data_IF_327904398777
#
_entry.id   IF_327904398777
#
_cell.length_a   1.000
_cell.length_b   1.000
_cell.length_c   1.000
_cell.angle_alpha   90.00
_cell.angle_beta   90.00
_cell.angle_gamma   90.00
#
_symmetry.space_group_name_H-M   'P 1'
#
loop_
_entity.id
_entity.type
_entity.pdbx_description
1 polymer ?
#
# COMPACT_ATOMS: atom_id res chain seq x y z
N UNK A 1 33.83 -15.88 -9.70
CA UNK A 1 32.77 -17.23 -9.64
C UNK A 1 31.48 -16.26 -9.55
N UNK A 2 30.75 -15.91 -10.52
CA UNK A 2 29.49 -14.98 -10.46
C UNK A 2 28.64 -15.84 -10.22
N UNK A 3 27.63 -14.96 -9.56
CA UNK A 3 26.67 -15.88 -8.54
C UNK A 3 25.67 -15.76 -9.75
N UNK A 4 24.60 -17.02 -10.30
CA UNK A 4 23.84 -16.48 -11.09
C UNK A 4 22.77 -15.53 -11.10
N UNK A 5 22.06 -14.60 -12.10
CA UNK A 5 21.39 -13.64 -12.17
C UNK A 5 19.52 -14.63 -11.90
N UNK A 6 18.81 -13.92 -11.23
CA UNK A 6 17.77 -14.42 -10.90
C UNK A 6 16.65 -12.96 -11.10
N UNK A 7 15.55 -13.20 -12.03
CA UNK A 7 14.72 -12.48 -11.99
C UNK A 7 13.65 -12.70 -12.91
N UNK A 8 11.96 -11.92 -12.86
CA UNK A 8 10.77 -12.02 -13.56
C UNK A 8 10.88 -12.42 -15.04
N UNK A 9 11.69 -12.42 -15.49
CA UNK A 9 12.74 -13.26 -16.87
C UNK A 9 12.71 -14.26 -16.44
N UNK A 10 13.11 -14.05 -15.19
CA UNK A 10 13.61 -15.89 -14.85
C UNK A 10 12.80 -16.31 -14.08
N UNK A 11 11.84 -16.84 -14.32
CA UNK A 11 10.79 -18.22 -13.37
C UNK A 11 11.99 -19.32 -13.74
N UNK A 12 12.96 -19.22 -13.78
CA UNK A 12 13.64 -20.39 -14.28
C UNK A 12 15.13 -20.08 -13.61
N UNK A 13 16.06 -20.85 -13.79
CA UNK A 13 17.69 -20.64 -12.91
C UNK A 13 18.50 -21.10 -14.36
N UNK A 14 19.37 -19.35 -14.88
CA UNK A 14 20.36 -19.49 -15.99
C UNK A 14 21.54 -19.80 -15.47
N UNK A 15 22.37 -20.65 -16.37
CA UNK A 15 23.57 -21.15 -16.20
C UNK A 15 24.60 -20.21 -17.06
N UNK A 16 24.02 -20.32 -18.09
CA UNK A 16 24.67 -18.92 -19.02
C UNK A 16 24.27 -18.37 -19.62
N UNK A 17 23.27 -17.46 -19.17
CA UNK A 17 21.89 -15.90 -19.92
C UNK A 17 20.89 -16.05 -20.85
N UNK A 18 21.39 -17.30 -21.02
CA UNK A 18 20.23 -18.04 -22.41
C UNK A 18 19.82 -19.02 -21.73
N UNK A 19 18.06 -19.28 -22.17
CA UNK A 19 17.45 -20.72 -22.00
C UNK A 19 17.29 -21.19 -23.49
N UNK A 20 18.12 -22.06 -24.13
CA UNK A 20 18.04 -22.11 -25.36
C UNK A 20 17.57 -23.99 -24.93
N UNK A 21 17.20 -24.43 -24.89
CA UNK A 21 17.39 -26.15 -24.29
C UNK A 21 16.27 -26.17 -23.01
N UNK A 22 15.17 -27.11 -23.51
CA UNK A 22 14.00 -27.91 -22.04
C UNK A 22 15.37 -27.83 -20.47
N UNK A 23 16.23 -28.52 -20.55
CA UNK A 23 16.94 -28.95 -19.43
C UNK A 23 17.95 -27.30 -18.88
N UNK A 24 17.49 -26.27 -19.41
CA UNK A 24 17.90 -25.22 -18.55
C UNK A 24 16.97 -24.46 -18.31
N UNK A 25 15.65 -24.94 -18.46
CA UNK A 25 14.26 -24.01 -17.91
C UNK A 25 14.02 -24.95 -16.29
N UNK A 26 14.76 -24.01 -15.22
CA UNK A 26 13.86 -24.28 -14.28
C UNK A 26 13.23 -23.22 -13.80
N UNK A 27 11.95 -23.59 -12.64
CA UNK A 27 11.47 -22.84 -12.19
C UNK A 27 11.94 -22.29 -10.61
N UNK A 28 12.12 -20.95 -10.29
CA UNK A 28 12.44 -20.49 -9.18
C UNK A 28 11.51 -21.10 -8.08
N UNK A 29 11.66 -21.29 -6.74
CA UNK A 29 10.57 -21.93 -5.81
C UNK A 29 9.86 -21.01 -5.74
N UNK A 30 8.61 -20.91 -5.35
CA UNK A 30 7.76 -20.43 -5.05
C UNK A 30 7.22 -19.15 -6.08
N UNK A 31 7.45 -19.21 -7.27
CA UNK A 31 7.24 -18.08 -8.36
C UNK A 31 6.00 -18.52 -8.74
N UNK A 32 5.73 -19.57 -8.98
CA UNK A 32 4.48 -20.51 -9.67
C UNK A 32 2.93 -19.92 -8.76
N UNK A 33 3.22 -20.12 -7.63
CA UNK A 33 2.61 -19.76 -6.57
C UNK A 33 2.32 -18.43 -6.21
N UNK A 34 3.34 -17.59 -6.07
CA UNK A 34 3.41 -16.01 -6.25
C UNK A 34 2.48 -15.23 -7.59
N UNK A 35 2.84 -15.98 -8.84
CA UNK A 35 2.11 -15.17 -9.90
C UNK A 35 0.99 -15.76 -10.19
N UNK A 36 0.58 -17.01 -9.59
CA UNK A 36 -1.16 -17.47 -9.05
C UNK A 36 -1.82 -16.04 -8.02
N UNK A 37 -1.03 -16.09 -7.25
CA UNK A 37 -1.75 -14.52 -6.04
C UNK A 37 -1.67 -13.84 -6.82
N UNK A 38 -0.99 -12.99 -7.58
CA UNK A 38 -0.68 -11.63 -8.52
C UNK A 38 -1.58 -11.69 -9.39
N UNK A 39 -1.90 -12.99 -10.00
CA UNK A 39 -3.22 -12.61 -11.15
C UNK A 39 -4.34 -12.52 -10.52
N UNK A 40 -4.78 -13.04 -9.46
CA UNK A 40 -6.09 -12.92 -8.54
C UNK A 40 -5.76 -11.71 -8.48
N UNK A 41 -4.87 -10.48 -8.56
CA UNK A 41 -5.10 -9.36 -7.93
C UNK A 41 -5.80 -8.43 -9.48
N UNK A 42 -5.85 -7.12 -8.93
CA UNK A 42 -6.47 -5.97 -10.51
C UNK A 42 -5.05 -5.60 -10.78
N UNK A 43 -4.21 -6.07 -11.01
CA UNK A 43 -3.16 -6.59 -12.30
C UNK A 43 -3.22 -7.17 -13.68
N UNK A 44 -2.84 -6.30 -14.33
CA UNK A 44 -2.28 -6.92 -15.52
C UNK A 44 -0.52 -7.97 -15.55
N UNK A 45 -0.32 -8.44 -15.76
CA UNK A 45 0.46 -9.32 -15.63
C UNK A 45 1.65 -9.17 -17.24
N UNK A 46 2.47 -8.50 -17.21
CA UNK A 46 3.57 -8.33 -18.60
C UNK A 46 4.65 -8.86 -18.31
N UNK A 47 5.10 -9.68 -19.20
CA UNK A 47 6.03 -10.23 -19.20
C UNK A 47 7.60 -9.35 -19.89
N UNK A 48 8.71 -8.75 -20.12
CA UNK A 48 9.07 -7.77 -20.76
C UNK A 48 10.78 -8.70 -20.76
N UNK A 49 11.39 -8.76 -21.48
CA UNK A 49 12.75 -9.68 -21.84
C UNK A 49 13.57 -8.86 -22.77
N UNK A 50 14.76 -8.81 -22.62
CA UNK A 50 15.93 -8.95 -23.77
C UNK A 50 16.70 -9.81 -23.78
N UNK A 51 16.07 -10.33 -24.89
CA UNK A 51 16.96 -11.83 -25.29
C UNK A 51 18.29 -11.65 -27.10
N UNK A 52 19.20 -11.36 -25.86
CA UNK A 52 20.36 -10.59 -26.86
C UNK A 52 20.02 -11.71 -28.25
N UNK A 53 20.26 -11.30 -29.42
CA UNK A 53 20.17 -12.10 -30.88
C UNK A 53 19.32 -12.97 -31.12
N UNK A 54 18.15 -13.20 -30.61
CA UNK A 54 17.14 -14.11 -30.94
C UNK A 54 16.50 -13.56 -32.23
N UNK A 55 16.80 -14.85 -33.07
CA UNK A 55 16.55 -15.09 -34.18
C UNK A 55 17.84 -15.06 -34.99
N UNK A 56 18.54 -14.60 -34.65
CA UNK A 56 20.35 -14.66 -35.64
C UNK A 56 20.78 -16.29 -35.16
N UNK A 57 22.15 -16.32 -35.95
CA UNK A 57 22.92 -17.13 -35.98
C UNK A 57 23.43 -17.90 -34.61
N UNK A 58 23.66 -16.64 -32.97
CA UNK A 58 24.00 -16.73 -32.19
C UNK A 58 22.84 -17.40 -31.22
N UNK A 59 21.82 -17.00 -31.41
CA UNK A 59 20.76 -17.78 -30.63
C UNK A 59 19.28 -17.52 -31.90
N UNK A 60 19.17 -18.63 -31.96
CA UNK A 60 18.03 -19.65 -33.35
C UNK A 60 16.72 -19.65 -32.27
N UNK A 61 16.10 -19.46 -33.30
CA UNK A 61 14.13 -19.43 -32.56
C UNK A 61 14.03 -20.06 -32.43
N UNK A 62 14.76 -21.26 -32.62
CA UNK A 62 14.06 -23.03 -32.72
C UNK A 62 14.85 -23.56 -30.88
N UNK A 63 15.93 -22.58 -30.95
CA UNK A 63 15.82 -22.83 -29.63
C UNK A 63 15.20 -22.41 -28.31
N UNK A 64 15.08 -21.75 -28.82
CA UNK A 64 14.09 -20.07 -28.01
C UNK A 64 12.89 -20.97 -27.66
N UNK A 65 11.77 -21.16 -28.70
CA UNK A 65 11.15 -21.57 -28.19
C UNK A 65 10.18 -22.91 -28.10
N UNK A 66 10.89 -23.73 -27.57
CA UNK A 66 10.49 -24.94 -26.94
C UNK A 66 10.36 -24.86 -25.35
N UNK A 67 11.97 -24.06 -25.33
CA UNK A 67 11.70 -23.69 -23.29
C UNK A 67 10.57 -22.73 -23.04
N UNK A 68 10.38 -21.69 -24.04
CA UNK A 68 9.43 -20.36 -23.75
C UNK A 68 8.34 -21.13 -23.75
N UNK A 69 7.70 -21.99 -24.89
CA UNK A 69 6.17 -22.45 -24.96
C UNK A 69 6.03 -23.41 -23.74
N UNK A 70 7.26 -24.18 -23.17
CA UNK A 70 6.92 -25.08 -21.88
C UNK A 70 6.36 -24.38 -20.51
N UNK A 71 7.56 -23.15 -20.68
CA UNK A 71 7.02 -22.11 -19.67
C UNK A 71 5.76 -21.65 -19.64
N UNK A 72 5.17 -21.13 -20.83
CA UNK A 72 3.55 -20.64 -20.95
C UNK A 72 2.63 -21.76 -20.59
N UNK A 73 2.81 -22.93 -21.04
CA UNK A 73 2.14 -24.20 -20.57
C UNK A 73 1.83 -24.71 -19.73
N UNK A 74 3.12 -24.41 -18.75
CA UNK A 74 3.22 -24.78 -17.06
C UNK A 74 2.31 -23.75 -16.43
N UNK A 75 3.00 -22.55 -16.77
CA UNK A 75 2.00 -21.50 -16.43
C UNK A 75 0.92 -21.32 -16.03
N UNK A 76 -0.27 -21.48 -17.39
CA UNK A 76 -1.30 -21.51 -17.97
C UNK A 76 -1.98 -22.59 -17.24
N UNK A 77 -1.54 -23.94 -17.03
CA UNK A 77 -1.95 -24.77 -16.32
C UNK A 77 -2.11 -25.00 -14.90
N UNK A 78 -1.23 -23.87 -14.37
CA UNK A 78 -1.59 -23.15 -12.64
C UNK A 78 -2.33 -22.04 -12.72
N UNK A 79 -3.35 -21.91 -13.77
CA UNK A 79 -4.34 -20.15 -13.90
C UNK A 79 -3.50 -19.37 -13.82
N UNK A 80 -2.11 -18.91 -14.41
CA UNK A 80 -1.02 -18.20 -14.87
C UNK A 80 -1.14 -17.79 -16.56
N UNK A 81 -1.27 -16.92 -16.50
CA UNK A 81 -1.33 -15.68 -18.16
C UNK A 81 -1.08 -14.60 -17.81
N UNK A 82 0.00 -14.29 -19.03
CA UNK A 82 0.74 -13.06 -19.31
C UNK A 82 -0.39 -12.24 -19.78
N UNK A 83 -0.92 -11.18 -20.15
CA UNK A 83 -1.91 -9.89 -20.75
C UNK A 83 -1.19 -9.68 -21.92
N UNK A 84 0.60 -9.27 -21.78
CA UNK A 84 1.26 -9.31 -22.82
C UNK A 84 2.86 -9.80 -22.68
N UNK A 85 3.43 -9.59 -23.71
CA UNK A 85 4.91 -10.23 -23.70
C UNK A 85 6.05 -9.62 -24.53
N UNK A 86 6.72 -8.46 -23.83
CA UNK A 86 7.32 -7.84 -24.71
C UNK A 86 8.98 -8.17 -24.80
N UNK A 87 9.59 -8.69 -25.80
CA UNK A 87 10.74 -8.93 -26.45
C UNK A 87 11.55 -8.03 -27.30
N UNK A 88 12.39 -8.34 -26.47
CA UNK A 88 13.69 -7.38 -27.20
C UNK A 88 14.98 -8.03 -27.86
N UNK A 89 14.84 -8.35 -29.32
CA UNK A 89 15.54 -9.02 -29.72
C UNK A 89 17.51 -8.40 -30.13
N UNK A 90 17.69 -7.71 -29.42
CA UNK A 90 18.49 -6.81 -30.05
C UNK A 90 19.94 -7.05 -29.21
N UNK A 91 21.33 -7.01 -29.64
CA UNK A 91 22.55 -7.12 -28.49
C UNK A 91 22.43 -5.31 -28.37
N UNK A 92 23.35 -5.73 -26.94
CA UNK A 92 22.96 -4.85 -25.93
C UNK A 92 24.17 -3.46 -26.91
N UNK A 93 24.89 -3.60 -27.70
CA UNK A 93 25.96 -2.94 -28.68
C UNK A 93 24.88 -2.02 -30.12
N UNK A 94 23.89 -2.73 -30.08
CA UNK A 94 22.42 -2.14 -30.78
C UNK A 94 21.89 -0.94 -30.56
N UNK A 95 22.35 -0.76 -29.44
CA UNK A 95 21.87 0.74 -28.28
C UNK A 95 20.26 1.34 -28.70
N UNK A 96 19.49 -0.42 -28.77
CA UNK A 96 18.00 -0.29 -29.32
C UNK A 96 16.86 0.67 -28.31
N UNK A 97 16.14 1.63 -28.60
CA UNK A 97 14.92 2.24 -27.84
C UNK A 97 14.01 1.04 -26.79
N UNK A 98 14.38 0.35 -27.75
CA UNK A 98 13.42 -0.99 -26.89
C UNK A 98 13.68 -2.09 -25.92
N UNK A 99 15.40 -1.77 -25.98
CA UNK A 99 16.03 -2.39 -25.16
C UNK A 99 15.88 -2.18 -23.19
N UNK A 100 15.64 -3.10 -22.54
CA UNK A 100 16.02 -2.65 -21.08
C UNK A 100 17.09 -2.00 -20.66
N UNK A 101 17.26 -0.60 -19.92
CA UNK A 101 16.34 -0.16 -18.93
C UNK A 101 14.85 0.61 -19.97
N UNK A 102 15.38 1.06 -21.42
CA UNK A 102 14.50 2.16 -21.78
C UNK A 102 13.25 1.54 -22.25
N UNK A 103 12.42 2.48 -22.65
CA UNK A 103 10.76 1.92 -22.29
C UNK A 103 10.24 2.21 -23.41
N UNK A 104 10.91 1.99 -24.92
CA UNK A 104 10.48 1.88 -25.96
C UNK A 104 9.47 0.53 -26.70
N UNK A 105 9.78 -0.47 -25.45
CA UNK A 105 8.92 -1.85 -25.40
C UNK A 105 7.07 -1.35 -25.28
N UNK A 106 7.16 -0.25 -24.17
CA UNK A 106 6.34 0.09 -23.26
C UNK A 106 5.25 1.13 -23.05
N UNK A 107 5.08 1.43 -25.18
CA UNK A 107 4.28 2.51 -25.09
C UNK A 107 2.66 2.09 -25.21
N UNK A 108 2.14 1.27 -25.34
CA UNK A 108 1.20 1.26 -24.66
C UNK A 108 0.61 1.46 -23.20
N UNK A 109 1.55 1.66 -22.44
CA UNK A 109 1.27 1.42 -21.23
C UNK A 109 1.98 2.98 -20.82
N UNK A 110 2.63 3.55 -21.52
CA UNK A 110 3.35 5.12 -21.11
C UNK A 110 1.83 5.77 -21.90
N UNK A 111 0.68 5.88 -22.12
CA UNK A 111 -0.05 6.88 -23.05
C UNK A 111 -0.83 7.34 -22.03
N UNK A 112 -0.76 7.11 -20.63
CA UNK A 112 -1.51 7.66 -19.82
C UNK A 112 -3.19 6.70 -19.73
N UNK A 113 -3.27 5.46 -20.58
CA UNK A 113 -4.07 4.26 -19.78
C UNK A 113 -4.05 4.05 -18.28
N UNK A 114 -2.83 4.16 -18.10
CA UNK A 114 -2.72 3.28 -17.31
C UNK A 114 -1.79 3.76 -15.97
N UNK A 115 -1.70 3.57 -14.40
CA UNK A 115 -1.54 4.28 -13.65
C UNK A 115 0.22 3.40 -13.28
N UNK A 116 0.95 3.76 -13.71
CA UNK A 116 2.48 3.54 -13.81
C UNK A 116 2.94 3.84 -11.94
N UNK A 117 2.25 5.08 -11.39
CA UNK A 117 2.95 5.16 -10.26
C UNK A 117 2.53 3.98 -8.74
N UNK A 118 1.63 3.53 -9.54
CA UNK A 118 1.23 2.04 -8.75
C UNK A 118 1.10 0.64 -9.15
N UNK A 119 2.16 0.87 -10.36
CA UNK A 119 2.27 -0.82 -10.98
C UNK A 119 4.36 -1.21 -10.30
N UNK A 120 4.34 -1.64 -10.71
CA UNK A 120 5.53 -2.78 -9.53
C UNK A 120 6.61 -3.13 -11.32
N UNK A 121 7.75 -3.02 -10.90
CA UNK A 121 8.79 -3.99 -12.27
C UNK A 121 9.64 -4.88 -11.24
N UNK A 122 9.38 -6.15 -11.31
CA UNK A 122 9.85 -7.03 -10.67
C UNK A 122 11.07 -8.11 -11.53
N UNK A 123 12.44 -7.97 -11.73
CA UNK A 123 13.40 -8.31 -11.67
C UNK A 123 14.64 -8.51 -10.87
N UNK A 124 15.37 -9.53 -11.67
CA UNK A 124 17.01 -9.51 -10.75
C UNK A 124 17.95 -8.90 -10.99
N UNK A 125 18.13 -7.73 -11.81
CA UNK A 125 19.24 -7.06 -12.41
C UNK A 125 18.95 -5.58 -11.97
N UNK A 126 19.70 -4.80 -11.86
CA UNK A 126 19.53 -3.19 -11.86
C UNK A 126 19.27 -2.31 -12.70
N UNK A 127 18.95 -3.38 -14.25
CA UNK A 127 18.40 -2.72 -15.17
C UNK A 127 17.17 -3.00 -15.15
N UNK A 128 16.28 -3.61 -14.54
CA UNK A 128 14.57 -3.76 -14.40
C UNK A 128 14.54 -2.66 -13.61
N UNK A 129 15.11 -2.22 -12.28
CA UNK A 129 14.95 -1.34 -11.21
C UNK A 129 15.06 -0.04 -12.46
N UNK A 130 16.23 0.40 -12.59
CA UNK A 130 16.03 1.44 -13.85
C UNK A 130 15.15 1.34 -15.00
N UNK A 131 14.06 0.46 -14.86
CA UNK A 131 13.43 0.36 -16.53
C UNK A 131 12.41 0.76 -15.22
N UNK A 132 11.87 0.63 -14.46
CA UNK A 132 10.57 1.08 -12.96
C UNK A 132 10.98 2.13 -12.70
N UNK A 133 12.18 2.69 -12.38
CA UNK A 133 12.10 4.36 -12.42
C UNK A 133 11.88 5.19 -13.88
N UNK A 134 12.87 4.62 -15.09
CA UNK A 134 12.19 5.41 -15.92
C UNK A 134 10.59 5.28 -16.93
N UNK A 135 10.19 4.17 -16.56
CA UNK A 135 8.44 4.18 -16.34
C UNK A 135 7.95 5.10 -15.64
N UNK A 136 8.19 4.90 -14.19
CA UNK A 136 7.72 5.81 -13.40
C UNK A 136 6.91 5.15 -12.14
N UNK A 137 7.25 3.93 -12.06
CA UNK A 137 6.93 2.50 -11.73
C UNK A 137 7.86 2.13 -10.61
N UNK A 138 7.49 1.33 -9.23
CA UNK A 138 7.77 1.21 -8.40
C UNK A 138 9.24 -0.20 -8.93
N UNK A 139 9.87 -0.42 -8.46
CA UNK A 139 11.41 -1.16 -8.57
C UNK A 139 11.09 -2.63 -7.18
N UNK A 140 11.17 -3.74 -7.56
CA UNK A 140 11.56 -5.02 -6.55
C UNK A 140 12.48 -5.50 -7.51
N UNK A 141 13.70 -5.51 -6.13
CA UNK A 141 14.39 -6.45 -6.73
C UNK A 141 14.62 -7.89 -6.29
N UNK A 142 14.53 -8.90 -7.17
CA UNK A 142 14.76 -10.08 -6.88
C UNK A 142 16.39 -10.45 -6.57
N UNK A 143 16.97 -10.33 -5.22
CA UNK A 143 18.24 -10.61 -5.29
C UNK A 143 18.20 -10.39 -3.22
N UNK A 144 19.37 -11.57 -2.92
CA UNK A 144 19.60 -11.63 -1.72
C UNK A 144 20.02 -10.02 -0.82
N UNK A 145 19.23 -9.44 -0.27
CA UNK A 145 19.34 -7.82 -0.06
C UNK A 145 20.62 -7.29 0.25
N UNK A 146 21.82 -8.13 0.81
CA UNK A 146 23.58 -7.67 0.87
C UNK A 146 23.88 -7.80 -0.51
N UNK A 147 23.69 -8.43 -1.20
CA UNK A 147 23.76 -8.11 -2.68
C UNK A 147 23.10 -6.84 -3.60
N UNK A 148 21.75 -7.20 -3.39
CA UNK A 148 20.97 -6.30 -4.26
C UNK A 148 21.22 -4.82 -3.44
N UNK A 149 21.47 -4.68 -2.14
CA UNK A 149 22.05 -3.40 -1.93
C UNK A 149 23.15 -2.84 -2.61
N UNK A 150 24.10 -3.57 -3.09
CA UNK A 150 25.32 -2.99 -3.88
C UNK A 150 25.26 -2.77 -4.97
N UNK A 151 24.41 -4.21 -5.85
CA UNK A 151 24.05 -3.59 -7.28
C UNK A 151 23.22 -2.31 -7.21
N UNK A 152 22.41 -1.80 -6.43
CA UNK A 152 21.41 -1.07 -6.49
C UNK A 152 22.42 0.82 -6.37
N UNK A 153 23.69 0.78 -5.56
CA UNK A 153 24.48 1.77 -5.32
C UNK A 153 25.15 2.18 -6.66
N UNK A 154 25.63 0.75 -7.10
CA UNK A 154 26.77 0.65 -8.24
C UNK A 154 25.64 1.33 -9.62
N UNK A 155 24.48 1.04 -9.66
CA UNK A 155 23.95 1.50 -10.58
C UNK A 155 23.18 2.66 -10.19
N UNK A 156 23.05 3.22 -9.07
CA UNK A 156 22.39 4.73 -8.81
C UNK A 156 20.89 4.55 -8.78
N UNK A 157 20.51 3.32 -8.56
CA UNK A 157 18.91 3.36 -8.62
C UNK A 157 18.41 2.89 -7.37
N UNK A 158 18.66 3.20 -6.22
CA UNK A 158 18.27 3.12 -4.97
C UNK A 158 16.73 3.50 -4.76
N UNK A 159 16.74 4.76 -5.05
CA UNK A 159 15.43 5.13 -5.15
C UNK A 159 13.98 5.15 -5.52
N UNK A 160 14.31 4.34 -6.73
CA UNK A 160 13.04 3.55 -7.24
C UNK A 160 13.14 2.13 -7.06
N UNK A 161 13.96 1.95 -5.77
CA UNK A 161 13.32 0.33 -5.56
C UNK A 161 12.82 0.10 -4.48
N UNK A 162 11.59 -0.48 -4.10
CA UNK A 162 10.85 -0.36 -3.06
C UNK A 162 10.74 -1.87 -1.85
N UNK A 163 11.70 -2.93 -2.83
CA UNK A 163 11.73 -4.32 -2.08
C UNK A 163 13.01 -4.45 -2.77
N UNK A 164 14.22 -5.27 -1.92
CA UNK A 164 15.32 -6.26 -2.11
C UNK A 164 14.73 -7.52 -1.23
N UNK A 165 14.51 -8.63 -2.10
CA UNK A 165 14.45 -9.92 -1.56
C UNK A 165 14.73 -10.84 -2.35
N UNK A 166 14.99 -12.18 -2.05
CA UNK A 166 15.32 -13.15 -2.88
C UNK A 166 13.69 -14.75 -2.46
N UNK A 167 13.17 -13.88 -2.20
CA UNK A 167 11.57 -14.48 -1.95
C UNK A 167 10.46 -13.88 -3.46
N UNK A 168 9.85 -14.35 -3.67
CA UNK A 168 8.86 -15.00 -4.39
C UNK A 168 7.77 -14.26 -4.05
N UNK A 169 7.55 -15.60 -2.69
CA UNK A 169 6.08 -15.19 -1.51
C UNK A 169 6.06 -13.83 -1.22
N UNK A 170 7.56 -13.10 -0.74
CA UNK A 170 7.50 -12.21 0.17
C UNK A 170 7.23 -10.70 -1.07
N UNK A 171 7.63 -10.98 -2.44
CA UNK A 171 6.82 -10.10 -3.84
C UNK A 171 5.65 -10.35 -3.51
N UNK A 172 5.13 -11.81 -3.66
CA UNK A 172 3.72 -11.18 -3.58
C UNK A 172 2.86 -10.95 -2.14
N UNK A 173 3.16 -11.48 -1.41
CA UNK A 173 2.76 -10.21 -0.05
C UNK A 173 2.71 -9.05 0.16
N UNK A 174 4.22 -8.47 -0.43
CA UNK A 174 4.11 -7.20 -0.54
C UNK A 174 3.50 -6.74 -1.54
N UNK A 175 3.25 -6.79 -2.42
CA UNK A 175 2.16 -6.45 -4.02
C UNK A 175 0.91 -6.78 -3.26
N UNK A 176 0.12 -7.65 -2.71
CA UNK A 176 -0.46 -8.21 -2.07
C UNK A 176 -1.67 -6.85 -1.17
N UNK A 177 0.09 -6.59 -0.04
CA UNK A 177 -0.40 -5.62 0.98
C UNK A 177 -0.75 -4.22 0.38
N UNK A 178 -0.01 -4.20 -0.56
CA UNK A 178 -0.22 -2.68 -1.24
C UNK A 178 0.17 -1.65 -0.49
N UNK A 179 0.95 -0.60 -1.00
CA UNK A 179 0.77 0.61 -0.10
C UNK A 179 -0.03 1.12 0.34
N UNK A 180 -0.30 1.01 2.06
CA UNK A 180 -1.57 1.63 2.25
C UNK A 180 -0.88 2.45 3.28
N UNK A 181 0.30 3.41 2.57
CA UNK A 181 0.81 4.57 3.15
C UNK A 181 0.04 5.89 2.40
N UNK A 182 -0.83 6.70 2.91
CA UNK A 182 -0.97 7.92 2.57
C UNK A 182 -0.42 9.33 3.02
N UNK A 183 -0.35 10.17 2.49
CA UNK A 183 -0.06 11.52 2.87
C UNK A 183 -1.08 12.34 2.15
N UNK A 184 -1.98 13.05 3.17
CA UNK A 184 -3.33 14.28 2.87
C UNK A 184 -2.67 15.92 3.36
N UNK A 185 -2.68 16.34 2.65
CA UNK A 185 -2.47 18.10 3.39
C UNK A 185 -3.47 18.74 2.69
N UNK A 186 -3.96 19.32 3.39
CA UNK A 186 -5.38 20.54 3.35
C UNK A 186 -4.65 21.69 3.69
N UNK A 187 -5.18 23.00 2.93
CA UNK A 187 -4.21 24.19 3.17
C UNK A 187 -5.58 24.96 3.05
N UNK A 188 -6.22 25.96 4.18
CA UNK A 188 -7.12 26.79 3.57
C UNK A 188 -6.61 28.42 4.36
N UNK A 189 -7.26 28.75 4.44
CA UNK A 189 -7.15 30.43 5.13
C UNK A 189 -6.98 30.47 6.86
N UNK A 190 -7.81 28.96 7.59
CA UNK A 190 -7.92 29.58 9.27
C UNK A 190 -6.64 28.03 9.28
N UNK A 191 -6.64 27.04 8.52
CA UNK A 191 -5.58 25.73 8.64
C UNK A 191 -4.63 25.53 7.92
N UNK A 192 -3.61 24.78 8.07
CA UNK A 192 -2.79 23.90 7.50
C UNK A 192 -2.67 22.38 8.25
N UNK A 193 -3.37 21.65 7.30
CA UNK A 193 -2.77 20.20 7.85
C UNK A 193 -2.26 19.31 6.93
N UNK A 194 -1.59 18.71 7.73
CA UNK A 194 -1.04 17.25 7.04
C UNK A 194 -1.14 15.92 7.91
N UNK A 195 -1.68 15.13 7.45
CA UNK A 195 -1.42 13.61 8.14
C UNK A 195 -1.37 12.83 7.15
N UNK A 196 -0.14 11.51 7.69
CA UNK A 196 0.48 10.67 7.15
C UNK A 196 -0.35 9.60 7.76
N UNK A 197 -0.41 9.03 6.90
CA UNK A 197 -1.05 7.32 7.74
C UNK A 197 -0.44 5.97 6.83
N UNK A 198 -0.54 5.17 7.51
CA UNK A 198 -0.06 3.69 7.63
C UNK A 198 -0.86 2.73 8.08
N UNK A 199 -1.59 1.67 7.19
CA UNK A 199 -2.78 1.24 7.98
C UNK A 199 -2.17 -0.26 7.96
N UNK A 200 -0.94 -0.63 8.09
CA UNK A 200 -0.45 -1.82 8.08
C UNK A 200 1.07 -1.24 8.84
N UNK A 201 1.12 0.03 9.42
CA UNK A 201 2.07 0.40 10.69
C UNK A 201 1.85 -0.81 12.01
N UNK A 202 3.07 -0.44 12.39
CA UNK A 202 3.45 -0.85 13.67
C UNK A 202 2.19 -0.17 15.15
N UNK A 203 1.73 0.47 15.25
CA UNK A 203 1.21 1.62 16.01
C UNK A 203 2.22 2.53 16.50
N UNK A 204 2.77 3.26 15.83
CA UNK A 204 3.36 4.20 15.82
C UNK A 204 2.47 5.66 15.71
N UNK A 205 2.23 6.42 16.70
CA UNK A 205 2.00 7.77 16.86
C UNK A 205 2.73 8.46 18.24
N UNK A 206 3.45 9.45 17.96
CA UNK A 206 4.26 10.02 19.46
C UNK A 206 3.41 11.55 19.30
N UNK A 207 2.91 11.98 20.45
CA UNK A 207 2.30 13.24 21.03
C UNK A 207 3.43 13.94 21.30
N UNK A 208 3.45 15.15 20.38
CA UNK A 208 4.36 16.16 21.43
C UNK A 208 6.04 15.76 20.53
N UNK A 209 5.94 14.88 19.33
CA UNK A 209 7.54 14.69 18.93
C UNK A 209 7.70 16.34 18.10
N UNK A 210 9.01 16.39 17.67
CA UNK A 210 9.43 17.06 16.25
C UNK A 210 8.33 17.30 15.79
N UNK A 211 8.30 18.75 14.46
CA UNK A 211 7.32 18.89 13.36
C UNK A 211 7.76 17.39 12.27
N UNK A 212 6.99 16.99 11.98
CA UNK A 212 6.77 15.72 11.31
C UNK A 212 6.96 14.17 11.65
N UNK A 213 7.58 13.82 12.69
CA UNK A 213 7.85 12.70 13.20
C UNK A 213 6.97 12.50 14.60
N UNK A 214 5.36 12.99 14.72
CA UNK A 214 4.98 12.75 15.35
C UNK A 214 3.20 13.37 15.69
N UNK A 215 2.29 13.46 16.52
CA UNK A 215 0.79 14.06 16.47
C UNK A 215 1.19 15.21 16.98
N UNK A 216 1.30 16.27 16.59
CA UNK A 216 0.79 17.68 16.71
C UNK A 216 0.14 18.84 16.44
N UNK A 217 -0.95 18.70 17.22
CA UNK A 217 -2.04 19.75 16.79
C UNK A 217 -2.39 20.77 17.31
N UNK A 218 -1.72 21.11 18.05
CA UNK A 218 -1.38 22.74 19.39
C UNK A 218 -2.75 22.33 20.10
N UNK A 219 -3.39 20.88 20.34
CA UNK A 219 -4.39 20.83 21.30
C UNK A 219 -4.10 19.76 21.99
N UNK A 220 -3.72 19.59 23.27
CA UNK A 220 -2.54 18.63 23.62
C UNK A 220 -3.85 17.31 24.04
N UNK A 221 -5.22 17.77 24.48
CA UNK A 221 -6.03 16.22 24.71
C UNK A 221 -6.11 15.73 23.24
N UNK A 222 -6.57 16.68 21.81
CA UNK A 222 -6.82 15.83 20.76
C UNK A 222 -5.92 15.23 20.80
N UNK A 223 -4.15 15.69 20.24
CA UNK A 223 -2.90 14.87 20.26
C UNK A 223 -3.04 13.60 20.86
N UNK A 224 -3.26 13.43 22.44
CA UNK A 224 -3.22 12.60 23.37
C UNK A 224 -4.48 11.52 22.60
N UNK A 225 -5.96 12.13 22.01
CA UNK A 225 -6.81 11.07 21.65
C UNK A 225 -6.18 10.29 20.25
N UNK A 226 -5.71 11.38 19.33
CA UNK A 226 -4.55 10.56 18.18
C UNK A 226 -3.94 9.42 18.32
N UNK A 227 -3.18 9.92 19.66
CA UNK A 227 -2.18 8.84 19.76
C UNK A 227 -2.55 7.59 20.29
N UNK A 228 -3.87 7.31 20.59
CA UNK A 228 -5.25 6.07 20.95
C UNK A 228 -5.68 5.50 19.82
N UNK A 229 -5.77 6.35 18.76
CA UNK A 229 -5.92 5.88 17.58
C UNK A 229 -4.66 5.05 16.77
N UNK A 230 -3.87 5.40 16.62
CA UNK A 230 -2.16 5.00 16.01
C UNK A 230 -2.37 4.25 16.80
N UNK A 231 -1.83 3.63 18.48
CA UNK A 231 -1.87 2.91 19.33
C UNK A 231 -2.50 1.44 18.88
N UNK A 232 -3.91 1.99 19.42
CA UNK A 232 -4.84 0.47 19.65
C UNK A 232 -5.35 0.11 17.80
N UNK A 233 -5.24 1.13 17.29
CA UNK A 233 -5.42 0.76 15.89
C UNK A 233 -4.35 0.49 15.27
N UNK A 234 -3.16 0.27 15.44
CA UNK A 234 -1.96 -0.67 15.36
C UNK A 234 -1.60 -0.12 13.47
N UNK A 235 -1.72 1.64 13.72
CA UNK A 235 -1.52 2.23 12.03
C UNK A 235 -0.19 3.17 12.86
N UNK A 236 0.55 3.49 11.47
CA UNK A 236 1.08 4.45 11.55
C UNK A 236 0.75 5.83 11.73
N UNK A 237 0.45 6.92 12.42
CA UNK A 237 -0.02 8.01 12.13
C UNK A 237 1.27 8.98 12.71
N UNK A 238 1.23 10.49 11.91
CA UNK A 238 1.55 11.63 12.08
C UNK A 238 0.87 12.51 11.39
N UNK A 239 0.38 13.35 12.56
CA UNK A 239 -0.56 14.53 12.16
C UNK A 239 0.35 16.25 12.77
N UNK A 240 -0.21 17.00 11.78
CA UNK A 240 0.85 18.02 11.79
C UNK A 240 -0.08 19.06 11.32
N UNK A 241 -0.38 20.39 12.70
CA UNK A 241 -1.59 20.96 12.03
C UNK A 241 -1.44 22.47 12.61
N UNK A 242 -1.63 23.42 12.13
CA UNK A 242 -1.55 24.46 11.97
C UNK A 242 -3.12 25.26 12.24
N UNK A 243 -3.30 25.77 13.07
CA UNK A 243 -4.50 26.52 13.05
C UNK A 243 -4.98 27.74 13.89
N UNK A 244 -6.08 28.99 13.51
CA UNK A 244 -6.27 29.92 14.27
C UNK A 244 -6.90 29.73 15.61
N UNK A 245 -6.04 28.92 16.37
CA UNK A 245 -6.51 28.55 17.83
C UNK A 245 -6.25 29.57 18.78
N UNK A 246 -6.10 30.91 18.40
CA UNK A 246 -6.17 32.38 19.20
C UNK A 246 -7.93 32.43 18.46
N UNK A 247 -8.32 31.79 18.01
CA UNK A 247 -9.79 32.13 17.50
C UNK A 247 -10.59 30.91 18.42
N UNK A 248 -10.78 29.75 18.37
CA UNK A 248 -10.62 28.41 18.78
C UNK A 248 -10.40 27.31 18.44
N UNK A 249 -10.76 26.19 19.09
CA UNK A 249 -10.16 25.09 18.67
C UNK A 249 -11.30 24.18 17.32
N UNK A 250 -12.18 25.01 16.99
CA UNK A 250 -13.11 24.17 15.90
C UNK A 250 -12.50 24.11 14.68
N UNK A 251 -12.36 24.83 13.42
CA UNK A 251 -11.15 24.90 12.75
C UNK A 251 -10.35 23.75 12.92
N UNK A 252 -9.53 23.56 12.92
CA UNK A 252 -8.29 22.97 13.61
C UNK A 252 -8.71 21.43 13.62
N UNK A 253 -10.08 21.25 14.81
CA UNK A 253 -10.66 20.00 15.09
C UNK A 253 -10.66 19.45 14.14
N UNK A 254 -11.72 20.43 13.73
CA UNK A 254 -12.66 19.26 11.58
C UNK A 254 -11.77 19.40 11.09
N UNK A 255 -10.99 20.28 10.34
CA UNK A 255 -10.19 20.06 9.63
C UNK A 255 -9.14 18.70 9.91
N UNK A 256 -8.41 18.43 11.05
CA UNK A 256 -8.15 17.55 10.91
C UNK A 256 -9.13 16.21 10.93
N UNK A 257 -9.97 16.22 11.38
CA UNK A 257 -10.97 14.90 10.98
C UNK A 257 -11.25 14.71 9.75
N UNK A 258 -11.04 15.79 9.18
CA UNK A 258 -11.72 15.73 7.53
C UNK A 258 -10.19 15.12 6.80
N UNK A 259 -9.10 15.23 7.36
CA UNK A 259 -7.98 14.67 6.71
C UNK A 259 -7.85 13.68 6.88
N UNK A 260 -8.05 13.02 8.26
CA UNK A 260 -7.52 12.11 8.63
C UNK A 260 -8.58 11.08 8.07
N UNK A 261 -9.68 11.78 7.74
CA UNK A 261 -11.07 10.48 7.09
C UNK A 261 -10.09 10.28 5.62
N UNK A 262 -10.34 11.45 5.12
CA UNK A 262 -9.46 11.18 3.86
C UNK A 262 -8.37 10.61 3.60
N UNK A 263 -7.57 10.52 4.37
CA UNK A 263 -6.46 9.70 4.32
C UNK A 263 -6.56 8.31 4.80
N UNK A 264 -7.95 8.03 5.58
CA UNK A 264 -8.04 6.41 5.70
C UNK A 264 -8.71 6.20 4.45
N UNK A 265 -9.46 6.63 3.97
CA UNK A 265 -10.34 6.64 2.44
C UNK A 265 -9.18 6.26 1.36
N UNK A 266 -8.34 6.87 1.25
CA UNK A 266 -7.52 6.80 0.53
C UNK A 266 -6.23 5.27 0.41
N UNK A 267 -6.14 5.44 1.80
CA UNK A 267 -5.31 4.43 1.74
C UNK A 267 -6.36 2.84 2.22
N UNK A 268 -7.39 2.57 2.10
CA UNK A 268 -8.25 1.85 1.84
C UNK A 268 -8.36 1.62 0.24
N UNK A 269 -8.20 2.47 -0.19
CA UNK A 269 -8.32 2.40 -1.64
C UNK A 269 -9.33 1.31 -2.68
N UNK A 270 -9.33 -0.06 -3.17
CA UNK A 270 -10.77 -0.29 -3.68
C UNK A 270 -11.41 -1.05 -2.85
N UNK A 271 -10.73 -1.41 -1.60
CA UNK A 271 -11.63 -1.73 -0.46
C UNK A 271 -11.73 -3.57 -0.27
N UNK A 272 -11.24 -3.87 -1.43
CA UNK A 272 -10.28 -5.56 -1.48
C UNK A 272 -9.83 -5.66 -0.70
N UNK A 273 -10.74 -7.07 0.02
CA UNK A 273 -9.57 -8.09 0.88
C UNK A 273 -9.84 -7.28 2.13
N UNK A 274 -10.50 -6.72 2.73
CA UNK A 274 -10.59 -5.67 4.23
C UNK A 274 -11.50 -6.57 4.68
N UNK A 275 -11.45 -6.05 6.16
CA UNK A 275 -12.01 -7.11 6.63
C UNK A 275 -13.77 -6.18 7.29
N UNK A 276 -14.19 -4.85 7.00
CA UNK A 276 -14.97 -4.03 6.48
C UNK A 276 -15.66 -3.78 7.78
N UNK A 277 -15.87 -4.58 8.74
CA UNK A 277 -16.48 -4.36 10.42
C UNK A 277 -15.77 -3.97 11.09
N UNK A 278 -16.10 -3.63 12.04
CA UNK A 278 -15.36 -3.53 13.50
C UNK A 278 -16.19 -2.63 14.83
N UNK A 279 -16.18 -3.22 16.10
CA UNK A 279 -16.99 -2.79 17.13
C UNK A 279 -16.03 -2.78 18.36
N UNK A 280 -16.40 -2.73 19.46
CA UNK A 280 -16.31 -2.13 21.12
C UNK A 280 -15.50 -2.57 22.03
N UNK A 281 -15.26 -1.62 23.24
CA UNK A 281 -14.57 -2.12 24.86
C UNK A 281 -15.00 -1.29 25.32
N UNK A 282 -14.51 -1.80 27.17
CA UNK A 282 -14.68 -0.69 28.40
C UNK A 282 -13.15 -0.70 28.47
N UNK A 283 -13.63 0.86 29.39
CA UNK A 283 -12.60 1.38 29.82
C UNK A 283 -12.80 2.26 31.30
N UNK A 284 -12.46 1.68 32.42
CA UNK A 284 -12.73 1.57 33.84
C UNK A 284 -14.37 1.81 34.06
N UNK A 285 -14.81 2.74 34.42
CA UNK A 285 -16.10 3.50 34.69
C UNK A 285 -17.06 3.58 33.30
N UNK A 286 -16.07 3.61 32.46
CA UNK A 286 -16.69 3.82 31.08
C UNK A 286 -17.01 2.51 29.85
N UNK A 287 -17.75 2.50 29.20
CA UNK A 287 -17.74 1.73 28.34
C UNK A 287 -18.45 2.22 26.44
N UNK A 288 -17.61 1.79 25.70
CA UNK A 288 -18.03 2.89 24.74
C UNK A 288 -18.23 1.66 23.51
N UNK A 289 -19.45 1.61 22.41
CA UNK A 289 -19.48 1.07 21.75
C UNK A 289 -19.56 1.66 20.40
N UNK A 290 -18.47 0.70 19.55
CA UNK A 290 -18.26 1.73 17.83
C UNK A 290 -18.65 1.03 16.84
N UNK A 291 -19.64 1.38 16.02
CA UNK A 291 -19.90 0.08 15.07
C UNK A 291 -19.29 1.38 13.72
N UNK A 292 -18.52 0.38 12.89
CA UNK A 292 -18.15 0.80 11.51
C UNK A 292 -18.16 -0.06 10.91
N UNK A 293 -18.56 0.33 9.34
CA UNK A 293 -18.27 -0.18 8.03
C UNK A 293 -18.05 0.70 6.62
N UNK A 294 -17.01 0.27 6.24
CA UNK A 294 -16.51 1.10 4.93
C UNK A 294 -17.40 0.95 3.58
N UNK A 295 -18.69 0.37 3.89
CA UNK A 295 -19.94 0.32 2.76
C UNK A 295 -19.97 1.19 1.83
N UNK A 296 -18.77 2.63 1.52
CA UNK A 296 -19.05 3.76 0.69
C UNK A 296 -20.42 4.71 1.00
N UNK A 297 -21.54 4.17 1.57
CA UNK A 297 -22.73 5.19 2.09
C UNK A 297 -22.00 5.49 3.59
N UNK A 298 -22.11 6.90 3.62
CA UNK A 298 -22.02 7.20 4.73
C UNK A 298 -23.46 7.87 5.70
N UNK A 299 -23.24 7.46 6.84
CA UNK A 299 -24.41 7.36 8.12
C UNK A 299 -23.43 7.70 9.44
N UNK A 300 -24.00 8.77 10.08
CA UNK A 300 -23.29 8.92 11.29
C UNK A 300 -24.27 8.99 12.87
N UNK A 301 -24.53 8.04 13.47
CA UNK A 301 -25.13 7.88 14.37
C UNK A 301 -23.90 8.68 16.02
N UNK A 302 -24.91 9.48 16.73
CA UNK A 302 -23.62 9.52 18.29
C UNK A 302 -25.18 9.52 19.16
N UNK A 303 -24.52 8.86 20.11
CA UNK A 303 -25.52 8.34 21.37
C UNK A 303 -24.23 8.55 22.83
N UNK A 304 -23.62 9.74 23.00
CA UNK A 304 -23.02 9.65 24.19
C UNK A 304 -22.75 10.96 24.54
N UNK A 305 -23.60 11.44 26.13
CA UNK A 305 -23.47 12.30 26.56
C UNK A 305 -22.02 12.56 27.10
N UNK A 306 -21.90 14.22 27.51
CA UNK A 306 -21.16 14.74 28.41
C UNK A 306 -21.39 15.62 29.17
N UNK A 307 -20.96 15.97 30.24
CA UNK A 307 -21.38 16.45 31.90
C UNK A 307 -20.51 17.92 31.42
N UNK A 308 -19.75 17.57 31.40
CA UNK A 308 -18.19 19.12 31.44
C UNK A 308 -18.05 19.55 30.35
N UNK A 309 -17.79 20.70 30.21
CA UNK A 309 -18.09 21.53 29.10
C UNK A 309 -16.53 21.32 28.59
N UNK A 310 -15.49 20.95 28.89
CA UNK A 310 -14.64 20.94 27.82
C UNK A 310 -13.35 19.45 29.31
N UNK A 311 -13.00 19.03 28.25
CA UNK A 311 -12.19 17.76 28.78
C UNK A 311 -10.56 18.25 28.06
N UNK A 312 -9.86 18.35 29.45
CA UNK A 312 -8.76 19.02 28.64
C UNK A 312 -9.07 20.58 28.07
N UNK A 313 -7.85 20.92 26.64
CA UNK A 313 -8.60 21.98 26.37
C UNK A 313 -9.24 21.81 24.97
N UNK A 314 -10.22 20.64 25.04
CA UNK A 314 -11.13 20.28 23.84
C UNK A 314 -12.69 20.43 24.39
N UNK A 315 -13.41 21.48 23.78
CA UNK A 315 -15.38 21.20 23.97
C UNK A 315 -15.76 19.83 23.74
N UNK A 316 -16.30 19.02 24.75
CA UNK A 316 -17.10 18.06 24.64
C UNK A 316 -17.94 17.57 23.20
N UNK A 317 -18.17 19.08 23.10
CA UNK A 317 -18.99 18.88 21.58
C UNK A 317 -18.50 18.68 20.31
N UNK A 318 -17.04 19.28 20.44
CA UNK A 318 -16.21 18.92 19.50
C UNK A 318 -15.93 17.71 18.93
N UNK A 319 -16.31 16.46 20.25
CA UNK A 319 -15.90 14.98 19.86
C UNK A 319 -17.19 14.37 18.92
N UNK A 320 -18.32 15.12 18.71
CA UNK A 320 -19.07 14.60 17.72
C UNK A 320 -19.12 15.22 16.79
N UNK A 321 -18.70 16.23 17.04
CA UNK A 321 -18.24 17.00 15.55
C UNK A 321 -16.85 16.98 14.79
N UNK A 322 -15.87 16.09 15.06
CA UNK A 322 -14.44 15.29 14.91
C UNK A 322 -14.92 13.90 14.16
N UNK A 323 -16.24 13.33 14.70
CA UNK A 323 -16.22 11.86 14.23
C UNK A 323 -17.49 11.87 13.32
N UNK A 324 -17.86 12.81 13.36
CA UNK A 324 -18.83 13.15 11.90
C UNK A 324 -18.17 13.45 10.80
N UNK A 325 -17.26 14.36 10.79
CA UNK A 325 -16.62 15.14 9.61
C UNK A 325 -15.39 13.70 9.16
N UNK A 326 -14.69 13.08 10.01
CA UNK A 326 -14.27 11.69 9.71
C UNK A 326 -15.24 10.85 9.34
N UNK A 327 -16.51 10.52 9.56
CA UNK A 327 -16.98 9.93 8.87
C UNK A 327 -17.97 10.00 7.55
N UNK A 328 -17.38 11.64 7.10
CA UNK A 328 -18.06 12.06 5.75
C UNK A 328 -17.07 11.95 5.06
N UNK A 329 -15.46 11.88 5.81
CA UNK A 329 -14.43 12.44 4.65
C UNK A 329 -13.86 10.96 4.68
N UNK A 330 -14.44 9.99 5.17
CA UNK A 330 -13.96 8.35 5.35
C UNK A 330 -14.74 7.66 4.46
N UNK A 331 -15.89 7.99 4.38
CA UNK A 331 -16.92 7.75 3.32
C UNK A 331 -17.48 6.21 3.92
N UNK A 332 -17.36 6.40 5.01
CA UNK A 332 -18.21 5.14 5.75
C UNK A 332 -19.50 5.21 7.04
N UNK A 333 -19.90 4.44 7.37
CA UNK A 333 -21.20 4.09 8.24
C UNK A 333 -20.48 3.86 9.23
N UNK A 334 -20.99 5.03 10.29
CA UNK A 334 -20.05 5.04 11.68
C UNK A 334 -21.02 5.44 12.81
N UNK A 335 -21.51 4.24 13.93
CA UNK A 335 -22.27 4.79 15.10
C UNK A 335 -21.66 4.42 16.17
N UNK A 336 -21.43 5.51 17.04
CA UNK A 336 -20.99 5.60 17.95
C UNK A 336 -21.64 5.87 19.57
N UNK A 337 -21.94 5.19 20.55
CA UNK A 337 -22.42 5.49 21.65
C UNK A 337 -21.77 4.98 23.01
N UNK A 338 -21.99 5.82 24.16
CA UNK A 338 -20.69 5.69 25.26
C UNK A 338 -21.50 6.31 26.60
N UNK A 339 -21.45 5.25 27.74
CA UNK A 339 -21.86 5.16 28.81
C UNK A 339 -20.78 5.18 29.71
N UNK A 340 -20.91 6.70 31.09
CA UNK A 340 -19.83 6.16 32.06
C UNK A 340 -19.87 7.23 32.68
N UNK A 341 -19.29 7.75 33.67
CA UNK A 341 -19.16 9.05 34.75
C UNK A 341 -17.94 9.92 34.50
N UNK A 342 -17.13 9.43 34.41
CA UNK A 342 -15.82 10.14 34.02
C UNK A 342 -15.74 10.63 32.50
N UNK A 343 -16.10 11.73 32.32
CA UNK A 343 -15.85 12.33 30.67
C UNK A 343 -14.62 12.23 30.00
N UNK A 344 -13.81 12.34 30.80
CA UNK A 344 -12.03 11.71 30.24
C UNK A 344 -12.15 10.40 29.69
N UNK A 345 -12.57 9.84 30.71
CA UNK A 345 -12.49 7.83 30.56
C UNK A 345 -13.50 7.61 29.67
N UNK A 346 -14.80 8.47 28.94
CA UNK A 346 -15.89 8.61 27.99
C UNK A 346 -14.69 8.97 26.81
N UNK A 347 -14.81 10.04 26.73
CA UNK A 347 -13.94 10.06 25.41
C UNK A 347 -12.61 9.96 25.00
N UNK A 348 -11.74 8.97 26.05
CA UNK A 348 -10.78 8.08 25.60
C UNK A 348 -10.96 6.53 25.60
N UNK A 349 -12.29 6.10 25.58
CA UNK A 349 -13.06 5.15 25.61
C UNK A 349 -13.95 5.17 24.42
N UNK A 350 -14.41 6.58 23.28
CA UNK A 350 -14.42 6.22 22.49
C UNK A 350 -13.62 6.32 21.24
N UNK A 351 -12.18 6.77 21.53
CA UNK A 351 -11.26 6.99 20.37
C UNK A 351 -10.90 5.50 21.26
N UNK A 352 -10.83 4.69 21.68
CA UNK A 352 -10.00 3.71 21.71
C UNK A 352 -10.82 2.36 20.75
N UNK A 353 -12.01 2.61 20.95
CA UNK A 353 -13.49 1.67 20.67
C UNK A 353 -13.47 1.96 19.02
N UNK A 354 -13.49 2.76 18.67
CA UNK A 354 -12.95 3.32 17.05
C UNK A 354 -11.43 3.11 16.81
N UNK A 355 -10.81 2.71 17.37
CA UNK A 355 -8.82 2.67 16.67
C UNK A 355 -8.85 1.23 16.52
N UNK A 356 -9.51 0.20 17.63
CA UNK A 356 -10.01 -0.83 17.67
C UNK A 356 -11.00 -1.61 16.52
N UNK A 357 -12.02 -0.83 16.29
CA UNK A 357 -13.17 -1.01 14.89
C UNK A 357 -12.28 -0.58 14.10
N UNK A 358 -11.26 0.29 13.27
CA UNK A 358 -10.48 0.47 12.40
C UNK A 358 -9.78 -0.62 12.45
N UNK A 359 -8.73 -1.29 13.57
CA UNK A 359 -7.92 -1.95 13.42
C UNK A 359 -8.81 -3.29 12.80
N UNK A 360 -9.81 -3.62 12.85
CA UNK A 360 -10.40 -4.99 12.25
C UNK A 360 -11.21 -4.54 11.20
N UNK A 361 -11.32 -3.37 10.99
CA UNK A 361 -12.06 -3.29 9.57
C UNK A 361 -11.43 -3.00 8.70
N UNK A 362 -10.38 -2.71 9.10
CA UNK A 362 -8.37 -2.45 7.82
C UNK A 362 -7.81 -3.51 7.62
N UNK A 363 -8.23 -4.88 8.54
CA UNK A 363 -7.63 -6.09 8.54
C UNK A 363 -7.70 -7.00 7.51
N UNK A 364 -6.67 -6.92 6.69
CA UNK A 364 -6.77 -8.05 5.30
C UNK A 364 -7.07 -9.35 5.68
N UNK A 365 -8.20 -9.71 5.77
CA UNK A 365 -8.20 -11.04 5.64
C UNK A 365 -6.98 -12.27 4.36
N UNK A 366 -6.49 -13.41 4.92
CA UNK A 366 -6.17 -13.89 4.53
C UNK A 366 -6.00 -14.79 3.13
N UNK A 367 -7.69 -14.43 2.77
CA UNK A 367 -8.30 -15.41 1.72
C UNK A 367 -9.01 -14.16 0.94
N UNK A 368 -8.50 -14.00 -0.47
CA UNK A 368 -9.17 -13.41 -1.30
C UNK A 368 -9.36 -11.96 -1.59
N UNK A 369 -9.01 -11.43 -3.24
CA UNK A 369 -9.42 -10.13 -3.21
C UNK A 369 -10.42 -9.77 -3.32
N UNK A 370 -11.65 -10.42 -2.72
CA UNK A 370 -12.96 -10.36 -3.01
C UNK A 370 -13.38 -8.85 -2.45
N UNK A 371 -13.95 -8.28 -2.82
CA UNK A 371 -14.52 -6.77 -2.40
C UNK A 371 -15.64 -7.67 -1.60
N UNK A 372 -15.57 -7.47 -0.08
CA UNK A 372 -16.56 -7.89 0.91
C UNK A 372 -17.80 -7.32 0.88
N UNK A 373 -19.17 -7.78 -0.40
CA UNK A 373 -19.87 -7.33 -0.90
C UNK A 373 -20.37 -8.24 -1.28
N UNK A 374 -21.89 -8.59 -0.96
CA UNK A 374 -22.77 -9.46 -1.68
C UNK A 374 -22.91 -8.73 -3.13
N UNK A 375 -22.90 -7.41 -3.45
CA UNK A 375 -22.84 -6.88 -4.71
C UNK A 375 -21.97 -6.37 -6.19
N UNK A 376 -20.81 -7.27 -5.47
CA UNK A 376 -19.46 -7.26 -5.95
C UNK A 376 -18.96 -5.70 -5.83
N UNK A 377 -19.42 -4.52 -5.51
CA UNK A 377 -19.25 -3.15 -5.33
C UNK A 377 -19.06 -2.65 -4.01
N UNK A 378 -18.51 -1.52 -3.47
CA UNK A 378 -18.76 -1.29 -2.40
C UNK A 378 -18.24 1.00 -2.83
#
# INVERSE_FOLDING_TARGET
DVAPSRGLGDVYKRQDYQVDSLEKLEFIPGAISALRTLRGLDFELVMATNQDGLGTEAFPEEDFRPPHEKMLRTLAGEGVAFDDMLIDRTFESDDAPTRKPRTGMFGRYTDGSYDLGTSYVVGDRATDILLARNLGAKGILLAPAAEGRRMLREAGAEEACVLITDSWAEIAEYIRRGERRVVVTRETRETQITVRIDLDGRGFGTCGAAPGDGISTGLRFLDHMLTQIAHHGGVSLTVEAHGDLDIDEHHTMEDVAIVLGEAIDRALGSKAGIGRYGFALPMDDCRALVLLDFGGRIDFEWDAEFRRERVGDVPTEMFRHFFHSLCCAARCNLQISARGGNDHHKAEAIFKAFARALRMAVARTGFGYDIPSSKGIL
#
